data_IF_268651263957
#
_entry.id   IF_268651263957
#
_cell.length_a   1.000
_cell.length_b   1.000
_cell.length_c   1.000
_cell.angle_alpha   90.00
_cell.angle_beta   90.00
_cell.angle_gamma   90.00
#
_symmetry.space_group_name_H-M   'P 1'
#
loop_
_entity.id
_entity.type
_entity.pdbx_description
1 polymer ?
#
# COMPACT_ATOMS: atom_id res chain seq x y z
N UNK A 1 -40.12 11.88 -55.40
CA UNK A 1 -40.57 13.09 -55.45
C UNK A 1 -40.86 14.13 -54.48
N UNK A 2 -40.17 14.87 -53.82
CA UNK A 2 -40.04 15.57 -52.43
C UNK A 2 -41.12 16.87 -53.10
N UNK A 3 -41.96 16.95 -51.94
CA UNK A 3 -42.93 18.22 -52.09
C UNK A 3 -41.97 19.41 -52.29
N UNK A 4 -42.30 20.44 -53.00
CA UNK A 4 -41.51 21.52 -53.51
C UNK A 4 -41.36 22.81 -52.43
N UNK A 5 -40.51 23.12 -52.14
CA UNK A 5 -39.82 24.38 -51.24
C UNK A 5 -40.86 25.66 -51.88
N UNK A 6 -41.82 26.21 -51.50
CA UNK A 6 -42.03 27.78 -51.94
C UNK A 6 -41.27 28.27 -50.45
N UNK A 7 -40.65 29.15 -51.50
CA UNK A 7 -39.62 30.22 -51.35
C UNK A 7 -40.41 31.26 -50.33
N UNK A 8 -39.87 31.37 -49.31
CA UNK A 8 -40.65 32.45 -48.46
C UNK A 8 -40.52 34.16 -48.75
N UNK A 9 -40.04 34.38 -49.38
CA UNK A 9 -40.09 35.34 -50.63
C UNK A 9 -41.29 35.79 -51.08
N UNK A 10 -42.03 35.27 -51.76
CA UNK A 10 -43.27 34.63 -52.68
C UNK A 10 -44.83 35.08 -51.65
N UNK A 11 -44.60 34.60 -50.04
CA UNK A 11 -45.66 34.76 -49.26
C UNK A 11 -45.97 35.95 -48.65
N UNK A 12 -44.86 36.86 -48.52
CA UNK A 12 -44.54 38.20 -47.88
C UNK A 12 -45.25 39.34 -48.72
N UNK A 13 -44.45 39.14 -49.96
CA UNK A 13 -44.73 40.31 -51.88
C UNK A 13 -46.72 39.70 -51.20
N UNK A 14 -47.07 38.75 -51.41
CA UNK A 14 -48.77 38.16 -51.41
C UNK A 14 -49.25 38.68 -50.29
N UNK A 15 -49.01 39.01 -49.37
CA UNK A 15 -49.90 39.73 -48.20
C UNK A 15 -50.05 41.14 -48.22
N UNK A 16 -48.88 41.78 -48.49
CA UNK A 16 -48.52 43.05 -48.57
C UNK A 16 -48.91 43.74 -50.06
N UNK A 17 -48.63 43.18 -50.65
CA UNK A 17 -49.37 43.78 -52.02
C UNK A 17 -50.74 44.53 -52.21
N UNK A 18 -51.98 43.85 -52.09
CA UNK A 18 -53.18 44.11 -51.97
C UNK A 18 -53.21 45.21 -50.78
N UNK A 19 -52.54 45.48 -49.56
CA UNK A 19 -52.85 46.22 -49.08
C UNK A 19 -52.16 47.49 -49.48
N UNK A 20 -51.51 47.30 -50.23
CA UNK A 20 -50.64 48.63 -50.70
C UNK A 20 -51.26 49.49 -52.17
N UNK A 21 -52.04 48.29 -52.86
CA UNK A 21 -52.61 48.92 -53.92
C UNK A 21 -53.93 49.53 -53.39
N UNK A 22 -54.91 49.18 -51.86
CA UNK A 22 -56.04 49.25 -51.84
C UNK A 22 -55.66 50.97 -50.79
N UNK A 23 -54.75 51.45 -50.48
CA UNK A 23 -54.25 52.87 -50.06
C UNK A 23 -53.99 53.58 -50.95
N UNK A 24 -53.11 52.99 -52.01
CA UNK A 24 -53.28 53.65 -53.56
C UNK A 24 -54.35 54.50 -53.66
N UNK A 25 -55.60 53.43 -54.01
CA UNK A 25 -56.52 53.68 -54.59
C UNK A 25 -57.42 54.84 -53.60
N UNK A 26 -57.34 54.24 -52.49
CA UNK A 26 -57.95 55.54 -51.30
C UNK A 26 -57.34 56.93 -51.05
N UNK A 27 -56.15 57.06 -51.43
CA UNK A 27 -55.32 58.14 -51.58
C UNK A 27 -55.73 58.93 -52.92
N UNK A 28 -56.04 58.37 -54.07
CA UNK A 28 -56.36 58.84 -55.22
C UNK A 28 -57.87 59.48 -55.46
N UNK A 29 -58.92 58.67 -54.47
CA UNK A 29 -60.10 58.76 -54.51
C UNK A 29 -60.35 60.01 -53.53
N UNK A 30 -59.42 60.65 -52.62
CA UNK A 30 -59.22 61.79 -52.27
C UNK A 30 -59.79 61.58 -50.50
N UNK A 31 -59.61 60.07 -50.18
CA UNK A 31 -60.63 59.75 -49.08
C UNK A 31 -59.39 59.66 -48.18
N UNK A 32 -58.04 59.88 -48.17
CA UNK A 32 -57.07 59.65 -47.31
C UNK A 32 -55.96 60.74 -47.85
N UNK A 33 -55.34 62.03 -46.93
CA UNK A 33 -54.36 62.30 -47.22
C UNK A 33 -52.97 61.80 -47.44
N UNK A 34 -52.17 61.91 -48.59
CA UNK A 34 -51.16 61.13 -49.06
C UNK A 34 -49.94 61.00 -48.23
N UNK A 35 -50.02 61.33 -47.36
CA UNK A 35 -48.95 62.16 -46.15
C UNK A 35 -49.37 60.48 -45.46
N UNK A 36 -50.59 60.55 -45.03
CA UNK A 36 -50.97 59.36 -44.45
C UNK A 36 -50.83 57.95 -45.05
N UNK A 37 -51.34 57.65 -46.01
CA UNK A 37 -50.89 56.84 -46.94
C UNK A 37 -49.47 56.61 -47.03
N UNK A 38 -48.44 57.29 -47.28
CA UNK A 38 -47.18 57.68 -47.16
C UNK A 38 -46.40 56.76 -45.60
N UNK A 39 -46.98 56.99 -44.49
CA UNK A 39 -47.03 56.81 -43.55
C UNK A 39 -47.16 55.57 -43.27
N UNK A 40 -48.33 55.17 -43.07
CA UNK A 40 -48.84 53.45 -43.24
C UNK A 40 -47.93 52.56 -44.25
N UNK A 41 -47.63 53.12 -45.55
CA UNK A 41 -46.90 52.00 -46.49
C UNK A 41 -45.72 51.71 -45.64
N UNK A 42 -44.77 53.08 -44.99
CA UNK A 42 -43.56 53.07 -44.82
C UNK A 42 -44.05 52.06 -43.58
N UNK A 43 -44.67 51.91 -42.69
CA UNK A 43 -44.96 51.06 -41.10
C UNK A 43 -44.80 49.05 -41.84
N UNK A 44 -45.53 49.22 -42.84
CA UNK A 44 -46.25 47.89 -43.51
C UNK A 44 -44.48 47.39 -43.75
N UNK A 45 -43.90 48.00 -44.69
CA UNK A 45 -42.33 47.73 -45.39
C UNK A 45 -41.80 47.43 -43.73
N UNK A 46 -41.43 48.20 -43.14
CA UNK A 46 -40.83 47.95 -42.05
C UNK A 46 -40.96 46.64 -40.96
N UNK A 47 -42.22 46.88 -40.76
CA UNK A 47 -43.19 45.06 -40.23
C UNK A 47 -42.46 43.85 -41.38
N UNK A 48 -42.72 44.27 -42.56
CA UNK A 48 -42.51 43.13 -43.80
C UNK A 48 -41.36 42.98 -43.20
N UNK A 49 -40.39 43.89 -42.99
CA UNK A 49 -38.44 43.38 -43.11
C UNK A 49 -38.14 43.16 -41.76
N UNK A 50 -38.66 43.02 -40.44
CA UNK A 50 -38.65 42.89 -38.83
C UNK A 50 -39.09 41.37 -39.18
N UNK A 51 -40.76 41.20 -40.04
CA UNK A 51 -40.89 39.69 -39.84
C UNK A 51 -39.57 38.80 -40.75
N UNK A 52 -39.39 39.33 -42.00
CA UNK A 52 -38.41 38.83 -42.55
C UNK A 52 -37.06 38.13 -41.76
N UNK A 53 -36.52 39.44 -41.26
CA UNK A 53 -35.25 38.90 -39.97
C UNK A 53 -35.35 38.37 -39.48
N UNK A 54 -36.47 38.32 -38.68
CA UNK A 54 -37.13 37.05 -37.67
C UNK A 54 -37.56 35.60 -38.12
N UNK A 55 -37.77 35.37 -39.37
CA UNK A 55 -37.98 34.06 -40.17
C UNK A 55 -36.63 33.90 -40.36
N UNK A 56 -35.75 34.75 -40.95
CA UNK A 56 -34.17 34.15 -40.92
C UNK A 56 -33.35 33.89 -39.99
N UNK A 57 -33.41 34.61 -38.78
CA UNK A 57 -33.38 33.91 -37.28
C UNK A 57 -33.81 32.61 -36.99
N UNK A 58 -35.12 32.46 -37.34
CA UNK A 58 -35.24 30.97 -37.24
C UNK A 58 -35.38 29.77 -38.21
N UNK A 59 -34.56 30.20 -39.71
CA UNK A 59 -34.59 29.23 -40.62
C UNK A 59 -32.78 29.73 -40.31
N UNK A 60 -31.77 30.01 -39.71
CA UNK A 60 -30.66 29.29 -39.10
C UNK A 60 -30.55 27.89 -39.08
N UNK A 61 -30.28 26.89 -40.12
CA UNK A 61 -30.38 25.41 -39.92
C UNK A 61 -29.41 25.71 -38.29
N UNK A 62 -29.75 24.95 -37.08
CA UNK A 62 -29.16 24.54 -36.05
C UNK A 62 -27.67 24.09 -37.34
N UNK A 63 -26.97 24.23 -36.84
CA UNK A 63 -25.86 23.05 -37.38
C UNK A 63 -25.56 22.55 -36.41
N UNK A 64 -25.65 21.16 -37.20
CA UNK A 64 -25.90 20.02 -36.30
C UNK A 64 -24.45 19.92 -36.09
N UNK A 65 -23.85 19.87 -34.60
CA UNK A 65 -22.43 19.93 -34.22
C UNK A 65 -22.11 18.82 -34.85
N UNK A 66 -21.11 18.85 -35.64
CA UNK A 66 -19.87 17.93 -36.52
C UNK A 66 -20.23 16.43 -35.61
N UNK A 67 -20.56 15.63 -36.27
CA UNK A 67 -20.01 14.62 -35.59
C UNK A 67 -19.24 14.73 -34.79
N UNK A 68 -19.32 14.59 -33.53
CA UNK A 68 -17.87 14.53 -32.48
C UNK A 68 -17.46 13.33 -32.62
N UNK A 69 -15.81 13.55 -33.85
CA UNK A 69 -15.01 11.89 -33.91
C UNK A 69 -15.05 10.94 -32.57
N UNK A 70 -15.71 9.76 -32.22
CA UNK A 70 -16.04 9.05 -31.13
C UNK A 70 -14.81 9.14 -30.44
N UNK A 71 -14.86 9.94 -29.13
CA UNK A 71 -14.52 9.98 -28.15
C UNK A 71 -13.88 8.59 -27.63
N UNK A 72 -12.58 8.51 -28.43
CA UNK A 72 -11.57 7.56 -27.72
C UNK A 72 -11.40 8.71 -26.32
N UNK A 73 -11.70 7.86 -25.09
CA UNK A 73 -11.67 8.51 -23.69
C UNK A 73 -10.11 9.03 -24.42
N UNK A 74 -10.04 10.11 -23.52
CA UNK A 74 -8.63 10.67 -23.39
C UNK A 74 -7.64 10.14 -22.81
N UNK A 75 -6.87 9.44 -23.98
CA UNK A 75 -5.82 9.03 -23.43
C UNK A 75 -4.70 9.34 -22.41
N UNK A 76 -4.74 10.88 -22.13
CA UNK A 76 -4.14 11.25 -21.23
C UNK A 76 -4.87 11.11 -20.03
N UNK A 77 -6.36 11.54 -19.70
CA UNK A 77 -7.00 11.27 -18.65
C UNK A 77 -6.97 10.17 -17.90
N UNK A 78 -6.71 8.95 -18.96
CA UNK A 78 -6.35 7.57 -18.46
C UNK A 78 -5.00 7.41 -18.12
N UNK A 79 -4.10 7.74 -18.78
CA UNK A 79 -2.55 7.73 -18.11
C UNK A 79 -1.78 8.01 -17.07
N UNK A 80 -3.36 9.00 -16.51
CA UNK A 80 -2.49 9.81 -15.27
C UNK A 80 -3.34 9.14 -14.17
N UNK A 81 -4.41 8.21 -13.97
CA UNK A 81 -5.17 7.53 -13.46
C UNK A 81 -3.87 6.09 -12.64
N UNK A 82 -4.12 6.07 -11.24
CA UNK A 82 -2.72 5.66 -10.61
C UNK A 82 -3.12 3.75 -10.72
N UNK A 83 -4.32 3.54 -10.95
CA UNK A 83 -4.69 2.26 -11.06
C UNK A 83 -4.52 1.62 -12.67
N UNK A 84 -4.41 0.10 -12.60
CA UNK A 84 -4.44 0.11 -13.91
C UNK A 84 -5.73 -0.39 -14.72
N UNK A 85 -6.17 0.87 -15.71
CA UNK A 85 -6.77 0.69 -16.19
C UNK A 85 -7.18 -0.32 -17.96
N UNK A 86 -8.50 -0.86 -18.23
CA UNK A 86 -8.15 -1.50 -19.47
C UNK A 86 -9.70 -1.25 -19.87
N UNK A 87 -10.15 -0.83 -21.27
CA UNK A 87 -10.91 -0.64 -21.99
C UNK A 87 -11.07 -1.80 -23.10
N UNK A 88 -12.45 -2.17 -22.78
CA UNK A 88 -12.43 -3.55 -23.72
C UNK A 88 -13.91 -3.33 -24.58
N UNK A 89 -13.60 -3.70 -26.06
CA UNK A 89 -15.45 -3.90 -26.50
C UNK A 89 -16.05 -4.90 -26.31
N UNK A 90 -17.37 -5.05 -27.42
CA UNK A 90 -18.42 -5.90 -27.35
C UNK A 90 -17.20 -7.15 -27.51
N UNK A 91 -16.66 -7.71 -28.67
CA UNK A 91 -15.82 -8.34 -29.24
C UNK A 91 -14.78 -9.08 -27.96
N UNK A 92 -14.63 -8.36 -26.76
CA UNK A 92 -13.43 -8.57 -25.80
C UNK A 92 -12.17 -7.68 -26.51
N UNK A 93 -11.92 -7.62 -27.64
CA UNK A 93 -11.22 -6.91 -28.22
C UNK A 93 -10.66 -5.40 -27.24
N UNK A 94 -9.30 -5.40 -27.05
CA UNK A 94 -8.78 -3.98 -26.09
C UNK A 94 -8.80 -2.70 -26.95
N UNK A 95 -9.21 -1.55 -26.14
CA UNK A 95 -9.58 -0.30 -26.90
C UNK A 95 -8.56 1.00 -26.44
N UNK A 96 -8.98 0.62 -24.97
CA UNK A 96 -7.58 1.29 -24.60
C UNK A 96 -6.88 0.73 -23.44
N UNK A 97 -5.77 1.19 -23.26
CA UNK A 97 -4.98 0.90 -21.85
C UNK A 97 -4.19 2.61 -21.39
N UNK A 98 -4.25 2.33 -19.96
CA UNK A 98 -3.35 3.23 -19.08
C UNK A 98 -2.12 2.99 -19.13
N UNK A 99 -1.16 4.13 -18.86
CA UNK A 99 0.27 3.48 -18.51
C UNK A 99 0.50 2.74 -17.69
N UNK A 100 -0.79 2.73 -16.17
CA UNK A 100 -0.17 1.54 -15.26
C UNK A 100 -0.36 0.19 -15.86
N UNK A 101 -1.50 -0.12 -16.46
CA UNK A 101 -1.79 -1.20 -17.06
C UNK A 101 -0.44 -1.85 -17.83
N UNK A 102 -0.04 -1.34 -18.30
CA UNK A 102 1.14 -1.35 -19.40
C UNK A 102 2.52 -1.61 -18.34
N UNK A 103 2.58 -1.01 -17.46
CA UNK A 103 3.98 -1.22 -16.82
C UNK A 103 3.60 -2.47 -15.50
N UNK A 104 2.03 -2.19 -15.39
CA UNK A 104 1.98 -3.23 -14.18
C UNK A 104 1.74 -4.58 -14.42
N UNK A 105 1.00 -4.59 -14.94
CA UNK A 105 0.10 -6.11 -15.82
C UNK A 105 0.32 -6.75 -16.88
N UNK A 106 1.44 -5.73 -17.77
CA UNK A 106 1.96 -5.80 -18.98
C UNK A 106 0.70 -5.65 -20.20
N UNK A 107 -0.24 -5.57 -19.60
CA UNK A 107 -1.00 -5.32 -20.91
C UNK A 107 -0.93 -3.89 -21.65
N UNK A 108 -0.36 -4.08 -23.18
CA UNK A 108 -0.01 -2.55 -24.20
C UNK A 108 -0.43 -3.12 -25.58
N UNK A 109 -1.04 -4.02 -25.68
CA UNK A 109 -1.62 -3.94 -27.48
C UNK A 109 -3.15 -3.57 -27.61
N UNK A 110 -3.52 -2.61 -27.85
CA UNK A 110 -4.96 -2.13 -28.41
C UNK A 110 -4.80 -2.99 -29.67
N UNK A 111 -6.54 -3.57 -29.67
CA UNK A 111 -7.11 -4.32 -30.95
C UNK A 111 -6.92 -6.01 -30.85
N UNK A 112 -6.29 -6.23 -29.48
CA UNK A 112 -6.05 -7.98 -29.48
C UNK A 112 -6.89 -8.18 -28.33
N UNK A 113 -7.63 -9.68 -28.41
CA UNK A 113 -8.50 -10.40 -27.06
C UNK A 113 -7.44 -10.02 -26.19
N UNK A 114 -8.73 -10.11 -25.09
CA UNK A 114 -7.88 -9.77 -24.05
C UNK A 114 -7.72 -11.13 -23.27
N UNK A 115 -8.79 -12.13 -23.53
CA UNK A 115 -7.97 -13.59 -23.56
C UNK A 115 -6.57 -13.97 -23.75
N UNK A 116 -5.98 -13.22 -24.94
CA UNK A 116 -4.72 -13.60 -25.62
C UNK A 116 -3.40 -12.80 -24.28
N UNK A 117 -4.04 -11.26 -23.56
CA UNK A 117 -3.23 -10.78 -23.10
C UNK A 117 -3.41 -10.85 -21.50
N UNK A 118 -4.80 -11.43 -21.51
CA UNK A 118 -5.00 -11.51 -19.57
C UNK A 118 -5.85 -13.04 -19.70
N UNK A 119 -4.84 -14.08 -19.08
CA UNK A 119 -5.35 -15.75 -18.80
C UNK A 119 -5.85 -15.78 -18.04
N UNK A 120 -6.42 -14.71 -17.26
CA UNK A 120 -6.96 -15.16 -15.83
C UNK A 120 -8.44 -15.41 -16.21
N UNK A 121 -8.93 -16.87 -15.38
CA UNK A 121 -10.06 -17.06 -15.62
C UNK A 121 -11.06 -16.22 -14.78
N UNK A 122 -10.82 -15.53 -13.62
CA UNK A 122 -11.93 -14.81 -13.08
C UNK A 122 -12.20 -13.31 -13.85
N UNK A 123 -11.01 -12.65 -14.87
CA UNK A 123 -11.14 -11.56 -15.46
C UNK A 123 -12.20 -11.69 -16.64
N UNK A 124 -11.99 -13.07 -17.15
CA UNK A 124 -12.73 -13.00 -18.25
C UNK A 124 -14.38 -13.49 -18.25
N UNK A 125 -14.36 -14.48 -17.07
CA UNK A 125 -15.69 -14.49 -16.17
C UNK A 125 -16.39 -13.15 -16.20
N UNK A 126 -15.36 -11.69 -15.53
CA UNK A 126 -16.24 -10.77 -14.91
C UNK A 126 -16.63 -9.87 -15.98
N UNK A 127 -15.42 -9.61 -16.93
CA UNK A 127 -15.89 -9.23 -18.78
C UNK A 127 -16.77 -9.55 -19.32
N UNK A 128 -17.05 -11.32 -19.37
CA UNK A 128 -18.23 -12.13 -20.02
C UNK A 128 -19.79 -11.30 -19.01
N UNK A 129 -19.63 -11.55 -17.83
CA UNK A 129 -20.68 -11.58 -17.12
C UNK A 129 -21.20 -9.51 -17.63
N UNK A 130 -20.33 -8.60 -17.59
CA UNK A 130 -20.60 -7.19 -17.99
C UNK A 130 -21.22 -7.11 -19.07
N UNK A 131 -20.47 -7.83 -20.07
CA UNK A 131 -21.34 -7.54 -21.53
C UNK A 131 -22.09 -8.30 -21.78
N UNK A 132 -22.40 -9.11 -20.53
CA UNK A 132 -24.03 -9.95 -21.38
C UNK A 132 -24.92 -9.15 -20.50
N UNK A 133 -24.68 -8.42 -19.25
CA UNK A 133 -25.69 -8.05 -18.44
C UNK A 133 -25.12 -7.20 -17.38
N UNK A 134 -24.73 -7.59 -16.26
CA UNK A 134 -24.27 -7.01 -15.31
C UNK A 134 -23.58 -6.10 -15.41
N UNK A 135 -24.15 -4.64 -14.15
CA UNK A 135 -23.65 -3.24 -14.31
C UNK A 135 -22.34 -3.40 -13.90
N UNK A 136 -21.84 -4.45 -12.79
CA UNK A 136 -20.44 -4.52 -12.20
C UNK A 136 -20.55 -5.74 -11.64
N UNK A 137 -18.87 -5.82 -11.73
CA UNK A 137 -18.54 -7.57 -11.20
C UNK A 137 -17.10 -6.98 -10.33
N UNK A 138 -16.97 -7.13 -9.34
CA UNK A 138 -15.58 -7.82 -8.67
C UNK A 138 -15.20 -8.38 -8.44
N UNK A 139 -13.74 -8.93 -8.48
CA UNK A 139 -13.03 -9.68 -8.38
C UNK A 139 -11.99 -10.12 -7.90
N UNK A 140 -11.87 -10.97 -6.95
CA UNK A 140 -9.96 -10.99 -6.38
C UNK A 140 -9.33 -11.75 -7.30
N UNK A 141 -8.21 -11.65 -7.89
CA UNK A 141 -7.34 -12.39 -8.68
C UNK A 141 -5.97 -11.86 -7.71
N UNK A 142 -4.94 -13.31 -8.55
CA UNK A 142 -3.90 -12.99 -8.09
C UNK A 142 -2.59 -13.26 -9.47
N UNK A 143 -2.29 -12.26 -9.74
CA UNK A 143 -1.34 -12.14 -11.07
C UNK A 143 0.32 -12.82 -10.57
N UNK A 144 1.07 -13.23 -11.28
CA UNK A 144 2.21 -14.11 -11.07
C UNK A 144 3.26 -13.25 -11.49
N UNK A 145 3.05 -12.07 -12.72
CA UNK A 145 4.07 -11.36 -13.62
C UNK A 145 4.15 -10.16 -13.05
N UNK A 146 5.10 -9.31 -12.97
CA UNK A 146 6.60 -10.19 -12.38
C UNK A 146 6.90 -10.39 -11.20
N UNK A 147 6.33 -10.16 -10.21
CA UNK A 147 5.82 -10.31 -9.44
C UNK A 147 4.63 -10.58 -8.50
N UNK A 148 4.44 -11.92 -7.46
CA UNK A 148 3.37 -12.34 -7.39
C UNK A 148 2.06 -11.04 -6.82
N UNK A 149 1.26 -10.28 -7.18
CA UNK A 149 0.67 -9.26 -6.86
C UNK A 149 -0.79 -9.72 -6.84
N UNK A 150 -1.21 -8.67 -5.35
CA UNK A 150 -3.35 -9.85 -5.57
C UNK A 150 -3.76 -8.08 -5.81
N UNK A 151 -4.54 -8.30 -6.77
CA UNK A 151 -5.46 -7.73 -7.43
C UNK A 151 -7.27 -7.35 -7.03
N UNK A 152 -7.95 -6.76 -6.63
CA UNK A 152 -9.32 -6.47 -7.25
C UNK A 152 -9.32 -5.88 -7.92
N UNK A 153 -10.23 -6.67 -9.10
CA UNK A 153 -10.68 -6.40 -10.55
C UNK A 153 -12.16 -5.87 -10.23
N UNK A 154 -12.24 -4.31 -10.82
CA UNK A 154 -13.79 -3.96 -10.90
C UNK A 154 -13.75 -3.79 -12.86
N UNK A 155 -14.87 -4.83 -12.89
CA UNK A 155 -15.18 -4.58 -14.03
C UNK A 155 -16.87 -4.03 -14.28
N UNK A 156 -16.91 -3.13 -15.11
CA UNK A 156 -18.13 -2.24 -14.89
C UNK A 156 -18.77 -2.17 -16.78
N UNK A 157 -19.94 -1.69 -16.72
CA UNK A 157 -20.63 -1.74 -18.56
C UNK A 157 -20.11 -0.12 -18.65
N UNK A 158 -20.13 0.10 -19.75
CA UNK A 158 -20.29 1.99 -19.78
C UNK A 158 -21.49 1.85 -21.22
N UNK A 159 -22.14 2.43 -20.06
CA UNK A 159 -23.37 3.08 -20.78
C UNK A 159 -22.98 4.20 -21.71
N UNK A 160 -23.61 4.43 -23.15
CA UNK A 160 -23.73 5.11 -24.39
C UNK A 160 -22.69 4.60 -25.07
N UNK A 161 -22.19 3.35 -25.24
CA UNK A 161 -21.17 2.74 -25.97
C UNK A 161 -22.41 1.95 -27.32
N UNK A 162 -23.52 1.86 -27.11
CA UNK A 162 -24.13 1.50 -27.72
C UNK A 162 -24.37 1.79 -29.79
N UNK A 163 -24.55 3.52 -29.96
CA UNK A 163 -24.60 4.03 -30.68
C UNK A 163 -23.47 4.00 -32.23
N UNK A 164 -22.63 3.46 -31.94
CA UNK A 164 -21.31 4.23 -32.54
C UNK A 164 -20.16 3.05 -32.88
N UNK A 165 -20.80 1.68 -33.17
CA UNK A 165 -20.12 0.33 -34.17
C UNK A 165 -19.25 -0.19 -32.88
N UNK A 166 -18.82 -1.75 -33.82
CA UNK A 166 -18.51 -2.69 -32.67
C UNK A 166 -17.26 -2.31 -32.17
N UNK A 167 -16.75 -1.03 -32.27
CA UNK A 167 -15.51 -0.75 -32.16
C UNK A 167 -15.21 0.19 -30.77
N UNK A 168 -16.62 0.96 -30.31
CA UNK A 168 -16.45 1.17 -29.23
C UNK A 168 -16.12 0.25 -27.64
N UNK A 169 -15.86 1.16 -27.25
CA UNK A 169 -15.66 0.74 -25.61
C UNK A 169 -17.07 0.08 -24.37
N UNK A 170 -17.52 -0.95 -24.32
CA UNK A 170 -18.29 -1.49 -23.83
C UNK A 170 -18.19 -1.69 -22.53
N UNK A 171 -16.64 -1.79 -21.91
CA UNK A 171 -16.87 -2.44 -20.52
C UNK A 171 -14.96 -1.28 -20.07
N UNK A 172 -14.98 -1.43 -18.44
CA UNK A 172 -14.33 -0.56 -18.43
C UNK A 172 -13.43 -1.84 -17.01
N UNK A 173 -12.27 -1.88 -17.07
CA UNK A 173 -11.82 -2.84 -16.01
C UNK A 173 -10.69 -2.03 -15.23
N UNK A 174 -10.74 -1.91 -13.66
CA UNK A 174 -9.81 -1.40 -13.01
C UNK A 174 -9.40 -2.58 -12.35
N UNK A 175 -8.17 -2.54 -12.01
CA UNK A 175 -7.46 -3.48 -11.35
C UNK A 175 -6.54 -2.42 -9.79
N UNK A 176 -7.58 -2.65 -8.88
CA UNK A 176 -6.38 -2.25 -7.66
C UNK A 176 -5.57 -3.11 -7.01
N UNK A 177 -4.27 -2.58 -7.07
CA UNK A 177 -3.11 -3.33 -6.20
C UNK A 177 -3.52 -3.39 -4.49
N UNK A 178 -3.76 -4.51 -4.23
CA UNK A 178 -3.95 -4.66 -2.78
C UNK A 178 -3.03 -5.80 -1.70
N UNK A 179 -2.04 -5.54 -2.61
CA UNK A 179 -0.59 -6.70 -2.36
C UNK A 179 -0.62 -6.68 -1.41
N UNK A 180 -0.11 -5.36 -0.69
CA UNK A 180 0.62 -4.57 0.42
C UNK A 180 -0.49 -4.69 1.46
N UNK A 181 -1.77 -4.24 1.20
CA UNK A 181 -3.16 -3.99 2.48
C UNK A 181 -3.19 -5.86 2.84
N UNK A 182 -3.25 -6.87 1.51
CA UNK A 182 -3.55 -8.38 2.00
C UNK A 182 -2.26 -8.62 2.50
N UNK A 183 -0.92 -8.82 2.21
CA UNK A 183 0.46 -9.06 3.13
C UNK A 183 0.09 -8.64 4.49
N UNK A 184 -0.22 -7.38 4.46
CA UNK A 184 -0.62 -6.90 5.95
C UNK A 184 -1.18 -7.63 6.81
N UNK A 185 -2.70 -7.87 6.25
CA UNK A 185 -3.60 -8.66 6.58
C UNK A 185 -3.07 -10.41 7.31
N UNK A 186 -2.69 -11.16 6.10
CA UNK A 186 -2.05 -11.88 6.45
C UNK A 186 -1.14 -12.13 7.16
N UNK A 187 -0.23 -11.15 7.12
CA UNK A 187 0.93 -11.08 8.40
C UNK A 187 0.01 -10.84 9.95
N UNK A 188 -0.74 -10.36 10.09
CA UNK A 188 -1.72 -10.52 11.69
C UNK A 188 -2.32 -11.25 11.75
N UNK A 189 -2.73 -11.79 10.77
CA UNK A 189 -3.68 -13.24 10.80
C UNK A 189 -2.21 -14.66 11.52
N UNK A 190 -1.65 -14.44 10.56
CA UNK A 190 -0.19 -15.21 11.20
C UNK A 190 0.32 -14.80 12.21
N UNK A 191 0.28 -13.85 13.19
CA UNK A 191 0.59 -13.16 14.25
C UNK A 191 -0.26 -14.00 15.05
N UNK A 192 -1.52 -13.96 15.06
CA UNK A 192 -2.55 -14.34 15.84
C UNK A 192 -2.70 -15.76 16.08
N UNK A 193 -2.38 -16.35 14.88
CA UNK A 193 -2.30 -17.82 14.89
C UNK A 193 -1.01 -18.54 15.32
N UNK A 194 0.00 -17.76 15.49
CA UNK A 194 1.07 -18.26 15.94
C UNK A 194 1.44 -18.16 17.23
N UNK A 195 0.44 -16.76 17.73
CA UNK A 195 0.40 -16.28 19.56
C UNK A 195 0.27 -17.48 19.82
N UNK A 196 -1.19 -17.72 19.45
CA UNK A 196 -2.53 -18.77 20.12
C UNK A 196 -1.20 -19.78 20.17
N UNK A 197 -0.44 -20.57 19.00
CA UNK A 197 -0.19 -22.40 19.08
C UNK A 197 1.23 -21.95 20.32
N UNK A 198 1.83 -20.91 20.07
CA UNK A 198 2.99 -20.74 21.41
C UNK A 198 2.44 -20.74 23.08
N UNK A 199 1.77 -19.82 22.81
CA UNK A 199 0.37 -20.22 24.10
C UNK A 199 0.30 -21.39 24.79
N UNK A 200 -0.71 -21.95 24.02
CA UNK A 200 -1.52 -23.19 23.74
C UNK A 200 -0.36 -24.63 24.38
N UNK A 201 0.92 -24.52 24.04
CA UNK A 201 2.12 -25.85 23.85
C UNK A 201 2.65 -25.89 25.68
N UNK A 202 2.50 -24.32 26.25
CA UNK A 202 3.43 -24.46 27.45
C UNK A 202 2.03 -24.39 28.92
N UNK A 203 0.90 -24.14 27.78
CA UNK A 203 -0.31 -24.58 28.95
C UNK A 203 -0.77 -25.78 29.02
N UNK A 204 -0.48 -26.32 28.07
CA UNK A 204 -1.22 -27.84 28.24
C UNK A 204 0.22 -28.77 28.70
N UNK A 205 0.90 -28.47 29.05
CA UNK A 205 2.28 -29.01 29.25
C UNK A 205 2.20 -28.84 31.29
N UNK A 206 1.74 -27.24 31.37
CA UNK A 206 1.49 -26.94 32.87
C UNK A 206 0.32 -28.08 33.36
N UNK A 207 -0.32 -27.97 32.57
CA UNK A 207 -1.94 -28.93 32.93
C UNK A 207 -1.43 -30.03 33.04
N UNK A 208 -0.62 -30.76 32.74
CA UNK A 208 -0.01 -32.47 31.93
C UNK A 208 0.71 -32.87 33.77
N UNK A 209 1.53 -31.10 33.81
CA UNK A 209 2.33 -31.55 35.13
C UNK A 209 1.47 -31.56 36.48
N UNK A 210 0.58 -30.62 36.77
CA UNK A 210 -0.69 -30.56 37.39
C UNK A 210 -1.15 -31.85 37.98
N UNK A 211 -1.83 -32.70 36.65
CA UNK A 211 -2.41 -34.01 36.37
C UNK A 211 -1.44 -34.78 37.48
N UNK A 212 -0.11 -34.85 37.03
CA UNK A 212 0.49 -35.90 37.02
C UNK A 212 1.15 -35.62 38.55
N UNK A 213 1.06 -34.34 39.30
CA UNK A 213 1.28 -34.28 40.85
C UNK A 213 -0.38 -34.49 41.44
N UNK A 214 -0.82 -34.26 41.13
CA UNK A 214 -2.67 -34.79 41.78
C UNK A 214 -2.87 -36.08 41.60
N UNK A 215 -2.32 -37.12 40.52
CA UNK A 215 -2.40 -38.14 40.77
C UNK A 215 -0.95 -39.37 40.83
N UNK A 216 -0.47 -39.87 40.24
CA UNK A 216 0.64 -40.99 40.35
C UNK A 216 2.27 -40.42 40.61
N UNK A 217 2.01 -38.97 40.87
CA UNK A 217 3.64 -38.57 41.46
C UNK A 217 2.73 -37.72 42.74
N UNK A 218 1.34 -37.97 43.51
CA UNK A 218 1.20 -37.47 44.80
C UNK A 218 1.95 -37.55 45.78
N UNK A 219 2.36 -38.79 45.90
CA UNK A 219 3.25 -38.93 47.03
C UNK A 219 4.83 -38.90 47.01
N UNK A 220 5.48 -38.54 45.79
CA UNK A 220 7.20 -38.84 45.37
C UNK A 220 7.02 -37.25 45.36
N UNK A 221 8.16 -36.84 46.33
CA UNK A 221 8.88 -35.59 47.02
C UNK A 221 9.44 -35.40 45.87
N UNK A 222 10.43 -36.36 45.10
CA UNK A 222 11.49 -35.62 44.15
C UNK A 222 10.75 -35.48 42.76
N UNK A 223 9.52 -36.19 42.86
CA UNK A 223 9.14 -36.06 41.53
C UNK A 223 8.21 -34.47 41.71
N UNK A 224 8.41 -34.52 42.65
CA UNK A 224 7.36 -32.91 42.62
C UNK A 224 8.10 -31.70 42.81
N UNK A 225 9.46 -31.76 43.56
CA UNK A 225 10.36 -30.40 43.37
C UNK A 225 10.76 -30.76 42.17
N UNK A 226 10.92 -31.40 40.98
CA UNK A 226 11.16 -31.81 39.57
C UNK A 226 9.99 -31.14 38.64
N UNK A 227 8.66 -31.66 38.64
CA UNK A 227 7.77 -30.99 38.40
C UNK A 227 7.68 -29.30 38.63
N UNK A 228 7.46 -28.84 39.75
CA UNK A 228 7.39 -27.55 40.11
C UNK A 228 8.67 -26.61 39.27
N UNK A 229 9.81 -27.52 39.39
CA UNK A 229 10.70 -26.63 38.50
C UNK A 229 10.77 -26.52 37.25
N UNK A 230 10.32 -27.40 36.59
CA UNK A 230 9.67 -27.75 35.32
C UNK A 230 8.05 -26.65 35.00
N UNK A 231 7.41 -26.46 35.63
CA UNK A 231 5.82 -25.62 35.68
C UNK A 231 6.48 -24.46 35.86
N UNK A 232 7.75 -23.90 36.83
CA UNK A 232 7.85 -22.56 36.60
C UNK A 232 8.71 -21.84 36.45
N UNK A 233 9.70 -22.95 35.10
CA UNK A 233 10.65 -22.91 33.73
C UNK A 233 8.97 -22.12 32.66
N UNK A 234 8.43 -23.20 32.64
CA UNK A 234 7.36 -22.95 31.98
C UNK A 234 5.94 -21.44 32.32
N UNK A 235 6.05 -21.46 32.85
CA UNK A 235 5.26 -20.24 33.12
C UNK A 235 5.97 -18.88 32.99
N UNK A 236 7.63 -18.88 33.17
CA UNK A 236 8.24 -17.50 32.87
C UNK A 236 8.51 -17.32 31.72
N UNK A 237 8.56 -18.59 31.01
CA UNK A 237 8.28 -19.01 29.25
C UNK A 237 7.68 -17.96 28.81
N UNK A 238 5.86 -17.99 29.32
CA UNK A 238 4.49 -17.82 28.82
C UNK A 238 5.08 -16.37 29.61
N UNK A 239 5.58 -15.95 30.67
CA UNK A 239 5.49 -14.16 30.88
C UNK A 239 6.67 -13.48 29.65
N UNK A 240 7.54 -14.07 29.59
CA UNK A 240 8.51 -13.79 28.85
C UNK A 240 7.68 -13.33 26.97
N UNK A 241 6.96 -14.26 26.60
CA UNK A 241 6.20 -14.63 25.22
C UNK A 241 5.00 -13.00 25.31
N UNK A 242 4.30 -13.67 26.46
CA UNK A 242 3.46 -11.53 26.61
C UNK A 242 3.87 -10.34 26.87
N UNK A 243 5.40 -10.53 27.42
CA UNK A 243 5.68 -9.30 27.51
C UNK A 243 6.82 -8.72 26.32
N UNK A 244 7.17 -9.80 25.18
CA UNK A 244 7.47 -9.85 23.87
C UNK A 244 6.23 -9.17 22.57
N UNK A 245 4.96 -9.90 22.83
CA UNK A 245 4.28 -9.71 22.22
C UNK A 245 3.11 -8.12 22.65
N UNK A 246 3.65 -7.73 23.91
CA UNK A 246 3.25 -6.66 24.13
C UNK A 246 4.35 -5.73 23.59
N UNK A 247 5.43 -5.57 23.82
CA UNK A 247 6.26 -4.70 22.96
C UNK A 247 6.16 -4.72 21.62
N UNK A 248 5.99 -5.40 21.10
CA UNK A 248 5.73 -5.82 19.58
C UNK A 248 5.08 -5.00 18.91
N UNK A 249 3.74 -5.06 19.65
CA UNK A 249 2.53 -4.35 19.68
C UNK A 249 3.02 -2.87 19.66
N UNK A 250 3.05 -2.33 20.87
CA UNK A 250 3.70 -1.14 21.54
C UNK A 250 4.57 -0.50 20.44
N UNK A 251 5.40 -1.10 19.66
CA UNK A 251 6.45 -0.55 18.94
C UNK A 251 5.73 -0.62 17.18
N UNK A 252 4.90 -1.35 16.83
CA UNK A 252 4.07 -1.14 15.31
C UNK A 252 3.39 -0.53 15.44
N UNK A 253 2.56 -0.01 16.06
CA UNK A 253 1.40 1.13 16.62
C UNK A 253 2.52 2.68 15.97
N UNK A 254 3.84 2.71 16.97
CA UNK A 254 4.34 4.28 16.78
C UNK A 254 5.55 3.93 15.97
N UNK A 255 5.58 2.98 15.08
CA UNK A 255 6.69 2.97 14.12
C UNK A 255 7.03 4.16 13.29
N UNK A 256 6.37 5.02 12.58
CA UNK A 256 6.11 5.73 12.03
C UNK A 256 6.39 6.96 13.04
N UNK A 257 6.48 7.33 14.10
CA UNK A 257 6.60 7.90 15.10
C UNK A 257 8.22 8.29 16.29
N UNK A 258 9.13 8.52 15.28
CA UNK A 258 10.43 8.50 15.46
C UNK A 258 10.94 9.28 16.90
N UNK A 259 11.62 8.87 17.70
CA UNK A 259 11.87 9.29 18.88
C UNK A 259 12.74 10.42 19.11
N UNK A 260 12.73 11.63 20.22
CA UNK A 260 13.80 12.40 19.99
C UNK A 260 14.45 12.58 20.69
N UNK A 261 14.84 12.11 22.08
CA UNK A 261 15.85 12.48 22.99
C UNK A 261 16.86 12.17 22.56
N UNK A 262 17.80 12.38 22.98
CA UNK A 262 19.42 12.29 22.59
C UNK A 262 19.86 10.96 23.81
N UNK A 263 20.43 10.15 23.40
CA UNK A 263 20.15 8.79 24.01
C UNK A 263 22.10 8.77 23.82
N UNK A 264 22.70 8.26 24.84
CA UNK A 264 24.32 7.84 24.93
C UNK A 264 24.13 6.30 24.07
N UNK A 265 24.70 5.76 23.41
CA UNK A 265 24.71 3.88 23.15
C UNK A 265 25.65 3.56 23.75
N UNK A 266 26.78 4.15 24.49
CA UNK A 266 27.76 3.60 25.07
C UNK A 266 27.29 3.21 26.80
N UNK A 267 26.44 4.28 27.23
CA UNK A 267 26.08 3.88 28.80
C UNK A 267 25.12 2.37 28.93
N UNK A 268 24.43 2.56 27.57
CA UNK A 268 23.63 1.20 27.33
C UNK A 268 23.82 0.27 27.10
N UNK A 269 24.93 0.18 26.01
CA UNK A 269 26.07 -0.86 25.97
C UNK A 269 26.10 -1.52 27.35
N UNK A 270 26.96 -1.04 28.70
CA UNK A 270 27.59 -1.09 29.48
C UNK A 270 26.64 -1.85 30.38
N UNK A 271 25.55 -1.21 30.30
CA UNK A 271 24.71 -1.78 31.10
C UNK A 271 23.79 -3.30 31.05
N UNK A 272 23.86 -3.12 29.41
CA UNK A 272 23.20 -4.46 28.97
C UNK A 272 24.58 -5.66 29.11
N UNK A 273 25.68 -4.97 29.36
CA UNK A 273 26.52 -6.05 29.49
C UNK A 273 26.48 -6.38 30.92
N UNK A 274 27.12 -5.76 31.75
CA UNK A 274 26.85 -5.93 33.08
C UNK A 274 25.45 -6.76 33.63
N UNK A 275 24.40 -6.43 33.18
CA UNK A 275 23.05 -7.19 33.28
C UNK A 275 23.00 -8.61 32.66
N UNK A 276 24.15 -9.08 31.61
CA UNK A 276 24.28 -10.42 31.06
C UNK A 276 25.25 -10.90 31.33
N UNK A 277 26.35 -10.43 32.00
CA UNK A 277 27.41 -11.06 32.79
C UNK A 277 27.51 -12.56 33.75
N UNK A 278 26.83 -12.16 34.72
CA UNK A 278 26.52 -13.10 35.28
C UNK A 278 26.12 -14.94 34.49
N UNK A 279 25.14 -14.52 33.73
CA UNK A 279 24.75 -15.28 32.88
C UNK A 279 25.47 -15.89 31.80
N UNK A 280 26.24 -14.61 31.32
CA UNK A 280 27.34 -15.38 30.17
C UNK A 280 28.82 -16.10 31.06
N UNK A 281 29.28 -16.02 32.73
CA UNK A 281 29.63 -16.75 33.31
C UNK A 281 29.46 -17.96 33.55
N UNK A 282 27.85 -18.25 33.90
CA UNK A 282 27.52 -19.70 33.60
C UNK A 282 27.67 -20.25 32.90
N UNK A 283 28.03 -20.06 31.66
CA UNK A 283 28.23 -20.84 30.94
C UNK A 283 29.84 -20.45 29.97
N UNK A 284 30.72 -20.16 31.21
CA UNK A 284 31.75 -19.87 30.84
C UNK A 284 32.71 -19.05 30.21
N UNK A 285 31.45 -17.96 29.89
CA UNK A 285 31.92 -17.11 29.01
C UNK A 285 32.07 -15.64 28.94
N UNK A 286 32.68 -15.23 28.56
CA UNK A 286 32.70 -13.64 28.81
C UNK A 286 32.36 -12.15 27.83
N UNK A 287 32.04 -11.16 28.52
CA UNK A 287 31.24 -10.27 27.79
C UNK A 287 32.15 -9.62 27.23
N UNK A 288 32.76 -8.82 26.37
CA UNK A 288 34.23 -7.94 26.03
C UNK A 288 32.95 -6.50 25.38
N UNK A 289 33.60 -5.16 25.54
CA UNK A 289 33.17 -4.35 25.24
C UNK A 289 34.19 -3.43 24.58
N UNK A 290 34.05 -2.79 23.46
CA UNK A 290 34.94 -1.98 22.48
C UNK A 290 34.09 -1.04 22.02
N UNK A 291 34.28 0.26 22.85
CA UNK A 291 33.39 1.56 22.72
C UNK A 291 34.31 2.55 22.26
N UNK A 292 34.41 3.00 21.26
CA UNK A 292 34.83 3.80 20.53
C UNK A 292 34.78 5.42 21.94
N UNK A 293 35.53 6.05 21.59
CA UNK A 293 35.58 7.33 22.91
C UNK A 293 35.00 8.17 21.80
N UNK A 294 34.25 9.05 22.84
CA UNK A 294 33.24 10.06 22.11
C UNK A 294 32.10 9.96 21.32
N UNK A 295 31.87 8.45 21.51
CA UNK A 295 30.60 8.34 20.42
C UNK A 295 29.51 9.20 20.58
N UNK A 296 29.24 10.18 19.03
CA UNK A 296 28.00 10.90 19.09
C UNK A 296 26.64 10.06 20.00
N UNK A 297 25.61 11.09 20.56
CA UNK A 297 24.51 10.88 21.06
C UNK A 297 23.69 10.17 19.76
N UNK A 298 22.28 9.72 19.64
CA UNK A 298 21.26 9.11 18.72
C UNK A 298 20.24 9.87 19.24
N UNK A 299 19.33 10.27 18.23
CA UNK A 299 18.34 10.11 18.80
C UNK A 299 17.47 8.93 19.04
N UNK A 300 16.91 8.30 20.26
CA UNK A 300 16.65 7.69 20.72
C UNK A 300 15.34 7.61 22.14
N UNK A 301 14.84 6.24 21.93
CA UNK A 301 14.15 5.96 22.83
C UNK A 301 15.17 5.27 23.48
N UNK A 302 16.16 5.64 25.22
CA UNK A 302 16.75 4.41 25.84
C UNK A 302 16.53 3.13 25.94
N UNK A 303 14.39 3.19 26.46
CA UNK A 303 14.43 2.07 27.36
C UNK A 303 14.54 0.85 25.85
N UNK A 304 13.66 1.09 24.82
CA UNK A 304 13.77 0.93 23.75
C UNK A 304 15.24 0.32 22.85
N UNK A 305 15.74 0.84 22.94
CA UNK A 305 17.59 0.68 22.30
C UNK A 305 18.18 -0.28 23.33
N UNK A 306 17.91 -0.50 24.64
CA UNK A 306 18.78 -0.95 26.00
C UNK A 306 17.81 -2.27 25.27
N UNK A 307 16.27 -2.39 25.38
CA UNK A 307 15.55 -3.65 24.80
C UNK A 307 16.75 -4.43 23.54
N UNK A 308 16.18 -3.77 22.35
CA UNK A 308 17.57 -4.01 20.81
C UNK A 308 19.00 -4.55 21.62
N UNK A 309 19.94 -3.86 22.19
CA UNK A 309 20.49 -4.87 22.62
C UNK A 309 21.21 -5.68 23.82
N UNK A 310 19.96 -6.00 24.68
CA UNK A 310 19.82 -6.69 25.39
C UNK A 310 18.99 -8.18 24.61
N UNK A 311 18.66 -8.08 23.52
CA UNK A 311 17.80 -8.68 22.74
C UNK A 311 19.28 -10.14 22.16
N UNK A 312 20.03 -8.58 21.63
CA UNK A 312 20.97 -9.20 20.22
C UNK A 312 22.14 -10.10 21.51
N UNK A 313 22.65 -8.85 22.75
CA UNK A 313 23.56 -9.67 23.30
C UNK A 313 22.75 -11.26 24.09
N UNK A 314 21.88 -11.25 24.39
CA UNK A 314 21.17 -12.65 25.20
C UNK A 314 21.13 -13.50 23.53
N UNK A 315 20.70 -12.97 22.52
CA UNK A 315 20.96 -14.65 21.82
C UNK A 315 22.62 -14.75 21.36
N UNK A 316 23.19 -13.95 21.53
CA UNK A 316 24.38 -14.35 21.64
C UNK A 316 25.26 -14.87 22.59
N UNK A 317 25.01 -14.78 24.04
CA UNK A 317 24.90 -15.81 25.28
C UNK A 317 24.13 -16.87 24.63
N UNK A 318 23.35 -17.20 24.08
CA UNK A 318 22.41 -18.37 24.17
C UNK A 318 22.63 -19.36 23.35
N UNK A 319 23.28 -19.06 21.83
CA UNK A 319 24.06 -19.73 20.68
C UNK A 319 25.17 -19.36 21.05
N UNK A 320 26.26 -18.55 21.35
CA UNK A 320 27.56 -19.21 21.28
C UNK A 320 28.25 -20.37 22.05
N UNK A 321 29.38 -20.84 21.76
CA UNK A 321 29.57 -21.84 22.00
C UNK A 321 30.41 -21.35 23.15
N UNK A 322 30.38 -22.11 24.37
CA UNK A 322 30.89 -22.12 25.78
C UNK A 322 32.02 -22.23 25.85
N UNK A 323 32.57 -20.93 26.37
CA UNK A 323 34.46 -20.88 26.74
C UNK A 323 34.91 -19.56 25.85
N UNK A 324 33.69 -19.16 25.01
CA UNK A 324 33.84 -17.72 23.99
C UNK A 324 33.32 -16.58 24.60
N UNK A 325 33.75 -15.30 23.56
CA UNK A 325 33.72 -14.41 24.09
C UNK A 325 32.85 -13.91 23.20
N UNK A 326 31.90 -13.01 24.08
CA UNK A 326 30.49 -12.48 23.11
C UNK A 326 31.18 -10.97 22.62
N UNK A 327 31.10 -10.25 21.51
CA UNK A 327 32.25 -8.90 21.98
C UNK A 327 30.95 -7.99 21.26
N UNK A 328 31.12 -6.61 21.66
CA UNK A 328 30.13 -5.46 21.88
C UNK A 328 31.17 -4.30 21.24
N UNK A 329 30.81 -4.38 19.79
CA UNK A 329 31.69 -2.99 19.39
C UNK A 329 31.17 -2.06 18.61
N UNK A 330 31.47 -0.27 19.33
CA UNK A 330 30.66 0.32 19.05
C UNK A 330 31.47 1.38 18.62
N UNK A 331 31.19 1.42 17.40
CA UNK A 331 32.60 2.78 16.51
C UNK A 331 31.00 4.06 15.76
N UNK A 332 32.20 5.13 15.57
CA UNK A 332 31.53 5.75 14.93
C UNK A 332 31.27 5.58 13.01
N UNK A 333 30.03 6.12 12.63
CA UNK A 333 30.13 5.60 10.98
C UNK A 333 29.42 6.57 10.15
N UNK A 334 29.37 6.69 8.83
CA UNK A 334 28.60 7.25 7.89
C UNK A 334 27.49 6.82 7.78
N UNK A 335 26.30 7.49 7.80
CA UNK A 335 24.76 6.66 7.51
C UNK A 335 25.05 5.95 5.90
N UNK A 336 24.28 4.94 5.90
CA UNK A 336 24.26 4.04 4.49
C UNK A 336 23.24 4.76 3.83
N UNK A 337 22.14 5.78 4.34
CA UNK A 337 21.63 6.83 3.06
C UNK A 337 21.51 8.20 3.62
N UNK A 338 21.91 9.07 2.93
CA UNK A 338 21.88 10.23 3.22
C UNK A 338 23.42 10.89 3.47
N UNK A 339 23.84 12.39 3.63
CA UNK A 339 24.89 12.85 4.61
C UNK A 339 24.56 12.82 6.24
N UNK A 340 25.09 12.54 7.19
CA UNK A 340 25.25 12.63 8.32
C UNK A 340 25.97 11.50 9.25
N UNK A 341 26.14 11.77 10.57
CA UNK A 341 26.91 11.00 11.13
C UNK A 341 26.31 9.85 11.92
N UNK A 342 26.39 8.57 12.53
CA UNK A 342 25.55 7.45 12.49
C UNK A 342 26.70 7.27 13.70
N UNK A 343 26.30 6.18 14.72
CA UNK A 343 26.59 4.82 15.48
C UNK A 343 26.61 4.09 15.04
N UNK A 344 27.50 3.31 15.01
CA UNK A 344 27.50 1.55 14.28
C UNK A 344 27.85 0.62 15.39
N UNK A 345 26.85 0.01 15.97
CA UNK A 345 27.16 -1.19 16.97
C UNK A 345 27.01 -2.87 16.27
N UNK A 346 28.23 -3.71 17.05
CA UNK A 346 28.47 -4.72 16.56
C UNK A 346 28.33 -5.25 17.69
N UNK A 347 27.42 -6.56 17.29
CA UNK A 347 26.84 -7.81 18.56
C UNK A 347 27.69 -9.17 18.01
N UNK A 348 29.17 -9.44 18.56
CA UNK A 348 29.77 -10.20 17.54
C UNK A 348 29.57 -11.54 18.59
N UNK A 349 28.98 -13.03 17.96
CA UNK A 349 29.45 -14.15 18.66
C UNK A 349 29.89 -15.43 18.02
N UNK A 350 30.99 -16.23 18.40
CA UNK A 350 31.97 -17.26 17.98
C UNK A 350 30.61 -18.26 18.26
N UNK A 351 29.58 -18.23 17.68
CA UNK A 351 28.44 -19.62 18.21
C UNK A 351 28.46 -20.75 17.06
N UNK A 352 27.55 -21.41 16.65
CA UNK A 352 27.75 -22.63 15.82
C UNK A 352 27.26 -22.04 13.63
N UNK A 353 26.88 -20.54 14.15
CA UNK A 353 26.42 -19.58 12.98
C UNK A 353 25.47 -20.22 12.60
N UNK A 354 24.71 -19.24 11.45
CA UNK A 354 23.70 -19.52 10.58
C UNK A 354 23.72 -19.69 9.25
N UNK A 355 22.50 -20.76 8.84
CA UNK A 355 22.80 -20.73 7.07
C UNK A 355 22.24 -19.72 6.22
N UNK A 356 22.70 -19.42 5.46
CA UNK A 356 22.84 -18.23 4.23
C UNK A 356 20.73 -17.91 4.17
N UNK A 357 20.61 -19.39 4.24
CA UNK A 357 18.96 -19.49 3.88
C UNK A 357 18.30 -18.88 4.71
N UNK A 358 18.21 -19.24 5.72
CA UNK A 358 17.54 -18.38 6.93
C UNK A 358 18.16 -17.04 7.49
N UNK A 359 19.04 -16.68 6.60
CA UNK A 359 19.15 -15.50 6.71
C UNK A 359 18.34 -14.09 6.59
N UNK A 360 17.50 -14.25 5.76
CA UNK A 360 16.65 -13.38 5.05
C UNK A 360 15.01 -13.08 5.93
N UNK A 361 15.23 -14.49 6.36
CA UNK A 361 13.95 -14.96 7.94
C UNK A 361 14.33 -14.66 9.29
N UNK A 362 15.57 -14.21 9.37
CA UNK A 362 14.91 -14.21 11.36
C UNK A 362 14.96 -13.02 11.90
N UNK A 363 14.47 -12.09 11.13
CA UNK A 363 13.70 -11.36 11.68
C UNK A 363 12.20 -11.34 11.18
N UNK A 364 11.68 -12.19 10.87
CA UNK A 364 10.08 -12.60 10.61
C UNK A 364 9.54 -13.07 12.21
N UNK A 365 8.42 -12.98 12.38
CA UNK A 365 7.74 -13.22 13.73
C UNK A 365 7.39 -14.67 13.91
N UNK A 366 8.04 -15.16 15.26
CA UNK A 366 7.74 -16.82 15.75
C UNK A 366 8.82 -17.49 14.47
N UNK A 367 9.54 -16.75 13.44
CA UNK A 367 10.83 -17.40 12.59
C UNK A 367 11.96 -17.96 13.73
N UNK A 368 12.43 -19.29 13.43
CA UNK A 368 13.58 -19.76 14.58
C UNK A 368 14.24 -20.62 12.76
N UNK A 369 15.24 -20.85 13.19
CA UNK A 369 16.25 -21.72 11.90
C UNK A 369 16.21 -23.01 12.75
N UNK A 370 15.88 -23.19 13.89
CA UNK A 370 15.83 -24.86 14.62
C UNK A 370 15.01 -24.19 15.98
N UNK A 371 13.66 -24.94 15.49
CA UNK A 371 12.63 -24.82 16.42
C UNK A 371 12.73 -25.69 17.82
N UNK A 372 13.44 -26.64 17.62
CA UNK A 372 13.73 -27.96 18.76
C UNK A 372 14.56 -27.49 19.80
N UNK A 373 16.16 -26.72 19.15
CA UNK A 373 16.89 -26.26 20.34
C UNK A 373 16.33 -24.47 21.16
N UNK A 374 15.84 -23.64 19.80
CA UNK A 374 15.53 -22.21 20.05
C UNK A 374 14.46 -22.97 21.89
N UNK A 375 13.68 -23.83 21.25
CA UNK A 375 12.37 -23.74 22.31
C UNK A 375 13.29 -24.59 23.67
N UNK A 376 14.52 -25.36 23.90
CA UNK A 376 14.88 -25.78 24.80
C UNK A 376 15.50 -24.71 25.37
N UNK A 377 16.37 -23.69 24.89
CA UNK A 377 17.12 -22.24 25.10
C UNK A 377 16.29 -21.09 25.44
N UNK A 378 14.29 -21.33 25.36
CA UNK A 378 13.61 -20.57 25.95
C UNK A 378 13.56 -19.33 25.25
N UNK A 379 13.32 -19.43 23.49
CA UNK A 379 13.66 -18.49 22.59
C UNK A 379 12.16 -18.28 22.52
N UNK A 380 11.47 -17.28 21.99
CA UNK A 380 10.13 -16.76 21.65
C UNK A 380 9.70 -16.91 20.47
N UNK A 381 11.63 -16.20 19.27
CA UNK A 381 11.02 -16.22 17.90
C UNK A 381 10.23 -14.79 18.20
N UNK A 382 10.37 -14.19 18.90
CA UNK A 382 9.82 -12.47 18.73
C UNK A 382 11.13 -11.95 18.88
N UNK A 383 11.83 -12.18 19.54
CA UNK A 383 12.87 -11.11 19.96
C UNK A 383 13.62 -10.51 18.69
N UNK A 384 14.35 -10.97 17.63
CA UNK A 384 14.78 -9.98 16.28
C UNK A 384 13.56 -9.21 15.91
N UNK A 385 12.28 -10.16 15.51
CA UNK A 385 11.19 -8.55 15.09
C UNK A 385 11.08 -7.80 15.71
N UNK A 386 11.23 -8.15 17.19
CA UNK A 386 11.40 -6.30 18.00
C UNK A 386 12.39 -5.48 17.93
N UNK A 387 13.63 -6.02 17.51
CA UNK A 387 15.03 -5.39 17.42
C UNK A 387 14.36 -5.00 15.76
N UNK A 388 14.19 -5.37 14.82
CA UNK A 388 13.97 -4.78 13.42
C UNK A 388 13.01 -3.66 13.50
N UNK A 389 11.73 -3.95 14.31
CA UNK A 389 10.68 -2.52 14.30
C UNK A 389 11.18 -1.39 15.18
N UNK A 390 12.13 -1.68 16.32
CA UNK A 390 12.88 -0.47 16.79
C UNK A 390 13.67 0.32 16.23
N UNK A 391 14.64 -0.71 15.38
CA UNK A 391 15.87 -0.13 14.64
C UNK A 391 14.74 0.70 13.80
N UNK A 392 13.75 0.11 13.12
CA UNK A 392 13.28 0.72 11.95
C UNK A 392 12.14 1.87 12.34
N UNK A 393 11.66 2.06 13.44
CA UNK A 393 11.46 3.79 14.34
C UNK A 393 12.37 4.43 14.50
N UNK A 394 13.77 4.11 14.67
CA UNK A 394 15.06 4.79 15.14
C UNK A 394 15.60 5.36 13.79
N UNK A 395 14.93 4.80 12.55
CA UNK A 395 15.59 5.33 11.53
C UNK A 395 16.84 4.65 10.88
N UNK A 396 17.16 3.28 11.62
CA UNK A 396 18.54 2.63 11.67
C UNK A 396 18.17 1.33 10.62
N UNK A 397 19.34 1.08 10.29
CA UNK A 397 19.46 -0.28 9.82
C UNK A 397 19.80 -1.17 10.50
N UNK A 398 19.73 -2.40 10.26
CA UNK A 398 19.87 -3.71 10.61
C UNK A 398 20.65 -4.80 9.66
N UNK A 399 21.97 -5.09 10.00
CA UNK A 399 22.38 -5.90 9.11
C UNK A 399 22.58 -7.46 10.08
N UNK A 400 22.58 -8.37 9.08
CA UNK A 400 23.19 -9.46 9.95
C UNK A 400 23.99 -10.66 8.78
N UNK A 401 25.05 -10.47 9.25
CA UNK A 401 26.17 -11.66 8.64
C UNK A 401 26.14 -12.42 9.69
N UNK A 402 26.94 -14.19 8.88
CA UNK A 402 27.04 -15.26 9.35
C UNK A 402 27.49 -16.02 8.70
N UNK A 403 28.05 -17.09 9.16
CA UNK A 403 28.82 -17.90 8.38
C UNK A 403 28.70 -19.67 9.41
N UNK A 404 28.36 -20.65 8.79
CA UNK A 404 28.17 -21.72 9.62
C UNK A 404 29.81 -22.30 9.85
N UNK A 405 30.30 -22.72 11.38
CA UNK A 405 30.73 -22.89 11.86
C UNK A 405 31.89 -21.74 12.68
N UNK A 406 31.77 -20.68 12.12
CA UNK A 406 32.17 -19.38 12.53
C UNK A 406 31.76 -19.05 13.66
N UNK A 407 30.17 -18.24 13.48
CA UNK A 407 29.41 -17.54 14.38
C UNK A 407 28.52 -16.42 13.50
N UNK A 408 28.19 -15.45 14.32
CA UNK A 408 27.61 -14.49 13.97
C UNK A 408 27.85 -12.79 14.05
N UNK A 409 27.29 -12.00 13.08
CA UNK A 409 28.08 -10.43 13.57
C UNK A 409 26.35 -9.88 13.37
N UNK A 410 25.43 -9.17 14.04
CA UNK A 410 24.78 -8.52 14.07
C UNK A 410 25.12 -6.73 14.65
N UNK A 411 24.54 -6.44 13.16
CA UNK A 411 25.06 -4.53 13.45
C UNK A 411 23.81 -4.05 13.28
N UNK A 412 23.68 -2.90 14.03
CA UNK A 412 22.98 -1.59 14.11
C UNK A 412 23.03 -0.34 14.11
N UNK A 413 22.90 0.06 13.27
CA UNK A 413 23.24 1.53 12.62
C UNK A 413 22.63 2.44 12.92
N UNK A 414 22.32 3.19 13.78
CA UNK A 414 21.09 4.53 14.02
C UNK A 414 22.31 6.17 14.00
N UNK A 415 20.78 6.42 13.21
CA UNK A 415 21.63 8.59 12.78
C UNK A 415 21.59 8.67 14.58
N UNK A 416 23.32 9.30 14.05
CA UNK A 416 23.70 10.50 15.21
C UNK A 416 22.69 11.71 15.62
N UNK A 417 22.33 11.94 17.04
CA UNK A 417 21.57 13.51 16.86
C UNK A 417 22.08 14.57 16.39
N UNK A 418 21.72 15.38 15.82
CA UNK A 418 22.65 17.00 14.90
C UNK A 418 23.50 17.64 16.20
N UNK A 419 24.46 18.08 16.28
CA UNK A 419 25.30 18.38 16.82
C UNK A 419 24.92 19.80 16.83
N UNK A 420 24.03 19.94 18.25
CA UNK A 420 24.61 21.36 18.85
C UNK A 420 25.57 22.02 18.79
N UNK A 421 25.67 22.79 17.54
CA UNK A 421 26.55 23.96 17.49
C UNK A 421 25.94 24.77 18.94
N UNK A 422 27.18 24.88 19.54
CA UNK A 422 26.94 25.61 20.81
C UNK A 422 27.44 27.25 20.05
N UNK A 423 26.56 27.45 19.65
CA UNK A 423 26.48 29.15 19.46
C UNK A 423 26.80 30.04 20.68
N UNK A 424 28.00 30.01 21.19
CA UNK A 424 28.45 30.91 22.07
C UNK A 424 28.28 32.43 21.75
N UNK A 425 27.14 32.86 22.54
CA UNK A 425 27.12 34.28 22.86
C UNK A 425 28.00 35.02 23.55
#
# INVERSE_FOLDING_TARGET
MPPGSFAPTKAVAVAVGPAIALLALLAGAGLISGAAACTVVAVLIGCALVARQGLDRRNKPLTTPAPVPPETAPQPLLDHLPDPVILVNRGREITAVNRMARETVGVGEVGRDLALTMRHPRVLAAVEAVLTGASTVSEEISLAVPTPRTFTLHAARLEGAGTHGQTAAAAVLVLRDETRAKRAEQTRADFVANASHELRSPLSALIGFIETLLGPASDDAHARERFLGLMRAEAMRMARLVDDLMSLSRVEINEHVPPKDAVAVGAILQSVADTLSVRAEDKGMTIALDIEANLPFVLGDGDQLTQVFHNLVDNAVKYARSGTVVRLAATRSERATGSGQAVSVAVIDSGEGIAAIHLPRLTERFYRADAGRSRRLGGTGLGLAIVKHIVNRHRGTLSIESKRGVGSTFTVVLPAAPSVSSTSQ
#
